data_IF_593407954696
#
_entry.id   IF_593407954696
#
_cell.length_a   1.000
_cell.length_b   1.000
_cell.length_c   1.000
_cell.angle_alpha   90.00
_cell.angle_beta   90.00
_cell.angle_gamma   90.00
#
_symmetry.space_group_name_H-M   'P 1'
#
loop_
_entity.id
_entity.type
_entity.pdbx_description
1 polymer ?
#
# COMPACT_ATOMS: atom_id res chain seq x y z
N UNK A 1 42.56 -1.30 76.65
CA UNK A 1 41.28 -0.91 77.05
C UNK A 1 40.84 0.73 75.35
N UNK A 2 40.29 0.22 74.61
CA UNK A 2 39.87 1.29 73.78
C UNK A 2 40.78 1.78 72.59
N UNK A 3 40.56 0.98 71.64
CA UNK A 3 41.08 1.39 70.20
C UNK A 3 40.04 1.92 69.54
N UNK A 4 39.90 3.26 68.88
CA UNK A 4 38.83 3.53 68.26
C UNK A 4 38.50 3.59 66.81
N UNK A 5 37.74 2.45 66.22
CA UNK A 5 37.92 2.34 64.86
C UNK A 5 37.03 4.01 64.10
N UNK A 6 38.10 4.17 63.00
CA UNK A 6 37.44 4.89 62.41
C UNK A 6 36.28 4.28 61.03
N UNK A 7 35.06 5.02 61.44
CA UNK A 7 34.37 4.44 60.17
C UNK A 7 34.88 5.57 59.16
N UNK A 8 35.04 4.70 57.88
CA UNK A 8 35.01 5.62 56.38
C UNK A 8 33.22 5.83 55.74
N UNK A 9 33.55 7.19 55.29
CA UNK A 9 31.98 7.32 54.87
C UNK A 9 31.68 7.35 53.34
N UNK A 10 31.23 6.74 53.02
CA UNK A 10 30.41 6.52 51.74
C UNK A 10 29.47 7.39 51.22
N UNK A 11 29.93 8.11 50.63
CA UNK A 11 28.76 9.10 49.29
C UNK A 11 28.30 8.44 48.67
N UNK A 12 26.65 7.85 48.93
CA UNK A 12 26.35 7.34 47.56
C UNK A 12 25.42 8.52 46.43
N UNK A 13 26.34 8.95 45.25
CA UNK A 13 26.00 9.93 44.14
C UNK A 13 24.56 9.70 43.53
N UNK A 14 23.49 9.49 44.16
CA UNK A 14 22.23 9.25 42.82
C UNK A 14 22.06 10.69 41.72
N UNK A 15 21.94 9.85 40.54
CA UNK A 15 21.72 10.05 39.59
C UNK A 15 20.34 10.25 39.41
N UNK A 16 19.77 10.98 39.36
CA UNK A 16 18.47 11.26 39.07
C UNK A 16 18.30 11.59 37.56
N UNK A 17 17.78 10.35 36.66
CA UNK A 17 17.78 10.25 35.17
C UNK A 17 16.06 10.73 35.15
N UNK A 18 15.69 12.08 34.94
CA UNK A 18 14.77 12.53 34.80
C UNK A 18 14.31 12.54 32.72
N UNK A 19 13.62 11.24 33.19
CA UNK A 19 13.21 11.22 32.01
C UNK A 19 11.42 11.68 31.98
N UNK A 20 11.71 12.53 31.51
CA UNK A 20 10.16 13.70 30.83
C UNK A 20 9.62 12.50 30.51
N UNK A 21 7.85 12.71 30.79
CA UNK A 21 7.27 12.16 30.05
C UNK A 21 7.17 12.24 28.48
N UNK A 22 7.31 11.75 27.35
CA UNK A 22 7.21 12.23 26.06
C UNK A 22 5.90 12.54 25.76
N UNK A 23 5.38 13.38 25.73
CA UNK A 23 4.13 13.84 25.35
C UNK A 23 3.85 12.79 23.94
N UNK A 24 3.46 11.78 23.60
CA UNK A 24 2.66 11.23 22.52
C UNK A 24 1.97 12.13 22.41
N UNK A 25 1.30 13.24 21.38
CA UNK A 25 0.23 14.04 21.49
C UNK A 25 -0.55 12.85 20.28
N UNK A 26 -1.54 12.49 20.97
CA UNK A 26 -2.52 10.91 19.92
C UNK A 26 -3.05 12.47 18.73
N UNK A 27 -2.83 12.43 17.59
CA UNK A 27 -3.74 13.18 16.65
C UNK A 27 -4.78 12.50 16.41
N UNK A 28 -5.46 13.12 17.84
CA UNK A 28 -7.38 12.89 17.15
C UNK A 28 -7.92 13.19 15.87
N UNK A 29 -7.89 12.50 14.98
CA UNK A 29 -8.27 12.35 13.88
C UNK A 29 -9.89 12.78 14.40
N UNK A 30 -10.77 13.22 13.57
CA UNK A 30 -11.97 13.61 13.48
C UNK A 30 -12.71 12.11 13.20
N UNK A 31 -12.30 11.46 11.82
CA UNK A 31 -12.44 10.46 10.99
C UNK A 31 -12.21 8.84 11.74
N UNK A 32 -12.98 8.05 11.47
CA UNK A 32 -13.47 7.24 11.69
C UNK A 32 -13.07 5.85 10.08
N UNK A 33 -12.44 4.71 9.86
CA UNK A 33 -12.57 4.42 8.94
C UNK A 33 -12.14 4.91 7.54
N UNK A 34 -11.29 5.72 7.09
CA UNK A 34 -10.60 6.03 6.41
C UNK A 34 -10.30 5.32 5.40
N UNK A 35 -10.74 4.73 4.26
CA UNK A 35 -10.33 3.38 3.52
C UNK A 35 -10.66 3.65 2.38
N UNK A 36 -9.83 2.85 1.40
CA UNK A 36 -9.73 2.82 -0.01
C UNK A 36 -9.66 1.83 -0.67
N UNK A 37 -10.59 1.26 -1.86
CA UNK A 37 -10.59 0.35 -2.62
C UNK A 37 -10.70 0.43 -4.23
N UNK A 38 -10.04 -0.55 -4.92
CA UNK A 38 -10.20 -0.04 -6.34
C UNK A 38 -11.13 -1.28 -6.93
N UNK A 39 -11.90 -0.53 -8.03
CA UNK A 39 -12.80 -1.29 -8.49
C UNK A 39 -12.89 -0.85 -10.23
N UNK A 40 -13.04 -1.28 -11.00
CA UNK A 40 -13.03 -1.31 -12.24
C UNK A 40 -12.22 0.02 -12.71
N UNK A 41 -11.20 0.05 -12.69
CA UNK A 41 -9.77 1.17 -12.85
C UNK A 41 -10.28 2.40 -12.01
N UNK A 42 -11.02 2.21 -11.21
CA UNK A 42 -11.14 3.67 -10.38
C UNK A 42 -10.68 3.46 -8.89
N UNK A 43 -10.23 4.29 -8.02
CA UNK A 43 -10.42 4.17 -6.88
C UNK A 43 -11.48 4.88 -6.11
N UNK A 44 -12.27 4.29 -5.06
CA UNK A 44 -13.08 4.50 -4.24
C UNK A 44 -12.27 4.72 -3.07
N UNK A 45 -12.79 6.10 -2.46
CA UNK A 45 -12.20 6.51 -0.78
C UNK A 45 -13.52 6.87 -0.17
N UNK A 46 -13.17 5.96 1.33
CA UNK A 46 -14.66 6.24 1.73
C UNK A 46 -13.81 6.78 3.27
N UNK A 47 -15.04 7.34 3.74
CA UNK A 47 -14.32 7.84 5.32
C UNK A 47 -16.06 7.89 6.30
N UNK A 48 -15.67 8.26 7.07
CA UNK A 48 -16.61 8.14 8.06
C UNK A 48 -15.91 10.19 8.95
N UNK A 49 -16.55 10.69 9.40
CA UNK A 49 -16.60 11.85 10.61
C UNK A 49 -17.33 11.36 11.64
N UNK A 50 -16.84 11.08 12.88
CA UNK A 50 -17.05 11.05 14.13
C UNK A 50 -17.96 11.90 15.13
N UNK A 51 -18.99 11.14 15.17
CA UNK A 51 -19.89 11.99 15.98
C UNK A 51 -19.77 13.51 16.85
N UNK A 52 -19.95 14.29 17.01
CA UNK A 52 -19.82 15.59 17.98
C UNK A 52 -18.55 16.32 17.19
N UNK A 53 -18.18 16.28 16.29
CA UNK A 53 -17.31 16.87 15.40
C UNK A 53 -17.93 16.75 14.10
N UNK A 54 -17.10 18.45 13.55
CA UNK A 54 -17.68 19.42 12.41
C UNK A 54 -16.56 19.65 11.32
N UNK A 55 -16.62 19.81 10.41
CA UNK A 55 -15.70 20.44 9.29
C UNK A 55 -16.38 21.73 8.20
N UNK A 56 -15.40 22.30 7.75
CA UNK A 56 -15.90 23.10 6.66
C UNK A 56 -15.14 22.49 5.20
N UNK A 57 -15.92 22.14 4.75
CA UNK A 57 -15.54 20.90 3.60
C UNK A 57 -14.57 20.15 3.67
N UNK A 58 -14.56 19.34 2.90
CA UNK A 58 -13.42 18.55 2.47
C UNK A 58 -12.78 18.41 1.25
N UNK A 59 -11.54 18.78 0.77
CA UNK A 59 -10.46 19.00 0.18
C UNK A 59 -9.83 17.75 0.25
N UNK A 60 -9.56 16.42 -0.73
CA UNK A 60 -9.37 15.17 -1.54
C UNK A 60 -7.65 15.59 -2.37
N UNK A 61 -6.75 15.21 -1.73
CA UNK A 61 -5.56 15.44 -2.26
C UNK A 61 -5.01 13.65 -2.98
N UNK A 62 -4.55 13.49 -4.09
CA UNK A 62 -4.06 12.94 -4.32
C UNK A 62 -2.04 12.84 -4.50
N UNK A 63 -1.19 11.70 -4.45
CA UNK A 63 0.24 12.15 -4.46
C UNK A 63 0.53 10.62 -5.23
N UNK A 64 1.77 10.34 -6.20
CA UNK A 64 2.54 9.58 -6.45
C UNK A 64 3.84 9.55 -5.71
N UNK A 65 4.55 10.56 -4.90
CA UNK A 65 5.25 10.33 -3.75
C UNK A 65 5.79 10.76 -2.45
N UNK A 66 4.26 10.68 -1.85
CA UNK A 66 4.14 11.18 -0.26
C UNK A 66 4.53 12.42 0.01
N UNK A 67 4.73 13.32 -1.09
CA UNK A 67 5.49 14.30 -0.74
C UNK A 67 4.70 15.55 -1.53
N UNK A 68 4.84 15.74 -2.59
CA UNK A 68 3.96 16.61 -3.73
C UNK A 68 2.41 15.92 -3.41
N UNK A 69 1.49 17.13 -3.27
CA UNK A 69 -0.09 16.47 -2.75
C UNK A 69 -0.91 17.28 -4.12
N UNK A 70 -1.81 16.67 -5.18
CA UNK A 70 -2.41 17.96 -5.92
C UNK A 70 -3.85 17.45 -6.00
N UNK A 71 -5.12 18.74 -5.51
CA UNK A 71 -6.39 18.28 -4.95
C UNK A 71 -6.76 18.02 -6.41
N UNK A 72 -7.84 16.51 -5.87
CA UNK A 72 -8.14 15.86 -7.17
C UNK A 72 -9.78 16.15 -6.77
N UNK A 73 -10.38 16.63 -5.60
CA UNK A 73 -11.84 16.79 -4.83
C UNK A 73 -12.25 17.64 -4.23
N UNK A 74 -13.21 18.45 -4.04
CA UNK A 74 -13.64 19.05 -2.91
C UNK A 74 -15.44 19.22 -3.00
N UNK A 75 -15.45 18.69 -1.71
CA UNK A 75 -16.82 18.49 -0.96
C UNK A 75 -16.82 19.22 0.00
N UNK A 76 -18.03 20.95 -1.08
CA UNK A 76 -18.28 21.86 -0.02
C UNK A 76 -19.15 22.22 1.22
N UNK A 77 -19.01 22.74 2.07
CA UNK A 77 -20.07 22.86 2.94
C UNK A 77 -19.86 21.95 4.15
N UNK A 78 -21.00 22.22 5.41
CA UNK A 78 -20.44 21.52 6.31
C UNK A 78 -20.38 20.01 6.26
N UNK A 79 -19.49 19.39 6.93
CA UNK A 79 -19.27 18.01 7.25
C UNK A 79 -19.22 17.51 8.44
N UNK A 80 -19.62 16.55 8.47
CA UNK A 80 -19.89 15.76 9.77
C UNK A 80 -21.11 16.21 10.80
N UNK A 81 -21.69 15.87 12.17
CA UNK A 81 -22.94 16.19 12.85
C UNK A 81 -22.34 16.19 14.11
N UNK A 82 -22.98 16.86 14.96
CA UNK A 82 -22.90 17.20 16.53
C UNK A 82 -23.14 16.20 17.47
N UNK A 83 -24.70 15.34 16.87
CA UNK A 83 -25.05 13.75 17.04
C UNK A 83 -24.63 12.62 16.38
N UNK A 84 -24.07 12.45 15.30
CA UNK A 84 -24.24 11.50 14.41
C UNK A 84 -23.00 10.98 13.79
N UNK A 85 -22.52 10.12 13.49
CA UNK A 85 -21.38 9.38 12.81
C UNK A 85 -21.72 9.93 11.22
N UNK A 86 -21.37 10.48 10.18
CA UNK A 86 -21.72 11.09 9.06
C UNK A 86 -20.45 10.78 7.62
N UNK A 87 -21.12 9.50 7.05
CA UNK A 87 -20.31 8.91 6.06
C UNK A 87 -20.16 9.69 4.61
N UNK A 88 -18.92 9.77 4.21
CA UNK A 88 -18.72 10.37 2.65
C UNK A 88 -17.83 9.48 2.32
N UNK A 89 -18.25 9.59 0.75
CA UNK A 89 -17.62 9.05 -0.24
C UNK A 89 -17.00 9.79 -1.63
N UNK A 90 -15.71 9.28 -1.94
CA UNK A 90 -15.16 9.92 -3.34
C UNK A 90 -15.25 8.89 -4.00
N UNK A 91 -14.63 9.46 -5.76
CA UNK A 91 -14.17 8.51 -6.68
C UNK A 91 -13.50 9.14 -7.65
N UNK A 92 -12.20 8.85 -7.51
CA UNK A 92 -11.29 9.04 -8.05
C UNK A 92 -11.25 8.21 -9.49
N UNK A 93 -12.04 8.77 -10.45
CA UNK A 93 -12.22 8.13 -11.78
C UNK A 93 -11.00 7.78 -12.72
N UNK A 94 -9.95 8.87 -12.32
CA UNK A 94 -8.65 8.37 -12.97
C UNK A 94 -7.34 8.42 -12.24
N UNK A 95 -6.66 7.47 -11.57
CA UNK A 95 -5.90 7.14 -10.69
C UNK A 95 -4.49 6.92 -11.37
N UNK A 96 -3.15 7.13 -11.04
CA UNK A 96 -2.04 7.23 -11.43
C UNK A 96 -1.93 5.70 -12.08
N UNK A 97 -1.97 5.17 -12.92
CA UNK A 97 -1.98 3.78 -13.49
C UNK A 97 -0.82 3.11 -13.05
N UNK A 98 -0.54 1.97 -12.79
CA UNK A 98 0.90 1.19 -12.69
C UNK A 98 2.32 1.81 -11.84
N UNK A 99 1.08 2.24 -10.55
CA UNK A 99 2.00 3.10 -9.23
C UNK A 99 1.11 3.08 -8.60
N UNK A 100 1.86 3.23 -7.09
CA UNK A 100 1.32 3.56 -5.78
C UNK A 100 0.37 4.84 -5.71
N UNK A 101 -0.98 4.99 -4.89
CA UNK A 101 -1.80 6.34 -5.32
C UNK A 101 -1.69 6.66 -3.80
N UNK A 102 -1.23 7.59 -3.22
CA UNK A 102 -1.69 8.29 -1.82
C UNK A 102 -2.18 8.98 -1.82
N UNK A 103 -3.48 9.09 -0.79
CA UNK A 103 -4.24 9.82 -0.73
C UNK A 103 -4.56 10.15 0.89
N UNK A 104 -4.75 11.71 0.97
CA UNK A 104 -5.09 12.35 2.27
C UNK A 104 -5.96 13.68 1.89
N UNK A 105 -7.12 13.44 3.02
CA UNK A 105 -7.85 14.90 3.42
C UNK A 105 -7.68 15.81 3.88
N UNK A 106 -8.46 16.80 3.86
CA UNK A 106 -8.12 18.24 4.10
C UNK A 106 -9.75 18.33 4.77
N UNK A 107 -9.63 18.33 6.23
CA UNK A 107 -10.92 18.32 7.06
C UNK A 107 -11.16 19.76 7.80
N UNK A 108 -11.04 20.86 6.74
CA UNK A 108 -10.86 22.76 7.05
C UNK A 108 -10.28 22.80 8.31
N UNK A 109 -10.79 23.18 9.24
CA UNK A 109 -9.62 23.68 10.76
C UNK A 109 -9.57 22.36 11.31
N UNK A 110 -9.51 21.38 11.34
CA UNK A 110 -9.36 19.90 11.57
C UNK A 110 -7.94 19.48 11.08
N UNK A 111 -7.54 20.39 9.94
CA UNK A 111 -6.11 19.85 9.52
C UNK A 111 -6.31 18.44 8.15
N UNK A 112 -5.00 18.13 8.32
CA UNK A 112 -5.02 16.28 7.51
C UNK A 112 -5.38 15.10 8.09
N UNK A 113 -6.15 14.56 7.40
CA UNK A 113 -6.43 13.34 7.61
C UNK A 113 -4.39 12.34 7.63
N UNK A 114 -4.67 11.17 7.81
CA UNK A 114 -3.42 10.51 7.49
C UNK A 114 -3.33 9.84 6.05
N UNK A 115 -2.32 9.18 5.55
CA UNK A 115 -1.91 8.87 4.15
C UNK A 115 -2.70 7.36 3.99
N UNK A 116 -3.63 7.14 3.16
CA UNK A 116 -3.88 5.88 2.70
C UNK A 116 -3.25 5.50 1.20
N UNK A 117 -3.03 4.51 1.08
CA UNK A 117 -2.06 4.08 -0.38
C UNK A 117 -3.22 2.44 -0.76
N UNK A 118 -3.03 2.74 -2.01
CA UNK A 118 -3.10 1.63 -2.95
C UNK A 118 -2.16 1.18 -4.13
N UNK A 119 -2.19 0.19 -5.03
CA UNK A 119 -0.82 0.31 -6.29
C UNK A 119 -2.31 0.15 -7.32
N UNK A 120 -2.81 0.84 -7.92
CA UNK A 120 -3.29 1.08 -9.10
C UNK A 120 -2.75 0.13 -10.69
N UNK A 121 -2.99 -1.06 -10.88
CA UNK A 121 -2.53 -1.98 -11.66
C UNK A 121 -3.39 -2.06 -13.28
N UNK A 122 -2.59 -1.77 -14.08
CA UNK A 122 -3.44 -1.44 -15.27
C UNK A 122 -3.07 -2.48 -16.32
N UNK A 123 -4.22 -3.32 -16.82
CA UNK A 123 -3.80 -4.85 -17.33
C UNK A 123 -3.59 -4.32 -18.69
N UNK A 124 -4.18 -2.99 -19.53
CA UNK A 124 -4.27 -2.87 -20.74
C UNK A 124 -5.03 -4.03 -21.09
N UNK A 125 -5.13 -3.77 -22.75
CA UNK A 125 -5.65 -5.03 -22.93
C UNK A 125 -5.39 -5.97 -23.39
N UNK A 126 -3.97 -6.41 -22.64
CA UNK A 126 -3.39 -7.80 -22.46
C UNK A 126 -3.67 -8.41 -21.36
N UNK A 127 -4.58 -8.27 -20.46
CA UNK A 127 -5.03 -8.99 -19.41
C UNK A 127 -3.49 -8.88 -18.32
N UNK A 128 -3.09 -8.67 -18.40
CA UNK A 128 -1.50 -8.93 -17.56
C UNK A 128 -0.40 -7.38 -17.39
N UNK A 129 0.07 -8.02 -16.41
CA UNK A 129 1.52 -6.72 -16.35
C UNK A 129 2.72 -7.56 -15.52
N UNK A 130 4.17 -7.25 -16.01
CA UNK A 130 4.91 -7.55 -15.55
C UNK A 130 5.84 -6.19 -14.87
N UNK A 131 5.83 -6.92 -13.64
CA UNK A 131 6.62 -5.66 -12.96
C UNK A 131 8.25 -6.21 -11.87
N UNK A 132 9.48 -5.65 -11.81
CA UNK A 132 9.73 -4.98 -13.40
C UNK A 132 9.65 -5.64 -14.54
N UNK A 133 9.91 -4.93 -15.72
CA UNK A 133 10.16 -5.51 -16.88
C UNK A 133 10.75 -4.50 -17.71
N UNK A 134 12.55 -4.26 -18.01
CA UNK A 134 13.45 -5.73 -17.40
C UNK A 134 13.45 -6.29 -16.37
N UNK A 135 13.24 -7.43 -16.19
CA UNK A 135 13.86 -8.27 -15.29
C UNK A 135 15.24 -8.53 -14.53
N UNK A 136 15.54 -8.06 -13.48
CA UNK A 136 17.22 -8.34 -13.11
C UNK A 136 16.98 -10.02 -12.06
N UNK A 137 16.64 -9.14 -10.89
CA UNK A 137 16.76 -10.38 -10.16
C UNK A 137 15.47 -11.12 -9.44
N UNK A 138 14.10 -10.63 -9.86
CA UNK A 138 12.63 -10.98 -9.50
C UNK A 138 11.78 -10.20 -10.13
N UNK A 139 10.47 -10.70 -10.59
CA UNK A 139 9.43 -9.92 -11.13
C UNK A 139 8.42 -10.72 -10.57
N UNK A 140 6.84 -9.74 -10.74
CA UNK A 140 5.78 -10.29 -10.51
C UNK A 140 5.37 -9.98 -11.69
N UNK A 141 4.33 -11.21 -11.92
CA UNK A 141 3.20 -11.22 -13.28
C UNK A 141 2.11 -11.06 -12.49
N UNK A 142 1.60 -9.84 -12.87
CA UNK A 142 0.03 -9.72 -11.99
C UNK A 142 -0.56 -10.00 -13.18
N UNK A 143 -2.33 -10.36 -13.18
CA UNK A 143 -3.25 -10.56 -13.93
C UNK A 143 -4.80 -10.70 -13.03
N UNK A 144 -6.12 -10.86 -13.59
CA UNK A 144 -7.14 -10.32 -12.52
C UNK A 144 -7.26 -11.90 -12.37
N UNK A 145 -7.69 -12.03 -10.72
CA UNK A 145 -8.22 -13.07 -10.36
C UNK A 145 -9.08 -12.90 -9.01
N UNK A 146 -10.21 -12.43 -9.23
CA UNK A 146 -11.25 -12.16 -8.68
C UNK A 146 -11.92 -12.95 -7.57
N UNK A 147 -11.78 -14.04 -8.09
CA UNK A 147 -12.40 -15.18 -7.38
C UNK A 147 -11.48 -16.09 -6.67
N UNK A 148 -10.34 -15.41 -6.66
CA UNK A 148 -8.95 -16.33 -5.86
C UNK A 148 -9.02 -17.77 -6.52
N UNK A 149 -9.02 -17.97 -7.61
CA UNK A 149 -8.83 -19.36 -7.79
C UNK A 149 -7.49 -20.15 -7.99
N UNK A 150 -7.29 -20.80 -8.19
CA UNK A 150 -6.11 -21.53 -8.54
C UNK A 150 -5.58 -21.52 -10.02
N UNK A 151 -4.63 -20.86 -10.60
CA UNK A 151 -3.65 -20.82 -11.73
C UNK A 151 -2.54 -21.53 -11.91
N UNK A 152 -2.06 -21.89 -12.89
CA UNK A 152 -1.32 -22.49 -13.13
C UNK A 152 -0.23 -21.25 -13.89
N UNK A 153 1.17 -21.12 -13.68
CA UNK A 153 2.00 -20.52 -14.59
C UNK A 153 2.96 -21.52 -14.99
N UNK A 154 3.23 -21.17 -16.40
CA UNK A 154 4.17 -21.95 -17.25
C UNK A 154 5.34 -20.71 -18.03
N UNK A 155 6.67 -21.17 -17.80
CA UNK A 155 7.74 -20.16 -18.31
C UNK A 155 8.55 -21.12 -18.87
N UNK A 156 8.32 -20.02 -20.42
CA UNK A 156 9.51 -20.93 -21.08
C UNK A 156 10.34 -19.86 -21.69
N UNK A 157 11.84 -20.87 -22.25
CA UNK A 157 12.62 -20.23 -22.96
C UNK A 157 12.75 -19.28 -24.11
N UNK A 158 13.43 -19.49 -24.76
CA UNK A 158 13.11 -18.36 -26.49
C UNK A 158 13.22 -19.92 -27.60
N UNK A 159 13.80 -21.01 -27.13
CA UNK A 159 13.42 -22.40 -27.67
C UNK A 159 12.54 -22.86 -27.50
N UNK A 160 11.52 -22.93 -26.18
CA UNK A 160 9.98 -23.13 -26.23
C UNK A 160 10.18 -23.98 -24.78
N UNK A 161 11.84 -24.26 -24.45
CA UNK A 161 11.96 -25.53 -23.34
C UNK A 161 11.18 -24.59 -21.56
N UNK A 162 10.22 -25.45 -21.25
CA UNK A 162 10.01 -25.01 -19.68
C UNK A 162 10.82 -24.86 -18.85
N UNK A 163 11.37 -23.55 -18.34
CA UNK A 163 12.34 -23.62 -17.16
C UNK A 163 11.09 -23.35 -15.81
N UNK A 164 10.32 -22.79 -15.58
CA UNK A 164 9.68 -22.86 -14.61
C UNK A 164 8.26 -23.05 -14.28
N UNK A 165 7.47 -23.49 -13.36
CA UNK A 165 5.74 -23.41 -12.94
C UNK A 165 5.58 -23.65 -11.94
N UNK A 166 4.54 -22.49 -11.26
CA UNK A 166 4.03 -21.99 -9.98
C UNK A 166 2.52 -22.33 -10.24
N UNK A 167 2.16 -22.06 -9.02
CA UNK A 167 0.41 -22.34 -9.04
C UNK A 167 0.45 -21.56 -7.87
N UNK A 168 -0.59 -20.70 -8.05
CA UNK A 168 -0.78 -19.43 -7.14
C UNK A 168 -2.27 -19.44 -7.26
N UNK A 169 -3.15 -18.75 -6.10
CA UNK A 169 -4.95 -18.27 -5.95
C UNK A 169 -4.57 -16.99 -5.94
N UNK A 170 -3.11 -15.72 -5.83
CA UNK A 170 -3.36 -14.46 -5.62
C UNK A 170 -3.36 -13.62 -7.23
N UNK A 171 -3.69 -12.86 -7.36
CA UNK A 171 -3.57 -12.02 -8.57
C UNK A 171 -2.00 -11.56 -8.94
N UNK A 172 -1.24 -12.47 -9.10
CA UNK A 172 0.17 -12.69 -9.51
C UNK A 172 0.82 -13.46 -9.21
N UNK A 173 1.89 -14.16 -10.17
CA UNK A 173 3.14 -14.75 -9.93
C UNK A 173 4.03 -14.39 -9.77
N UNK A 174 5.20 -14.50 -8.34
CA UNK A 174 6.68 -14.45 -8.36
C UNK A 174 7.55 -15.01 -9.61
N UNK A 175 8.14 -14.09 -10.13
CA UNK A 175 9.19 -14.81 -11.24
C UNK A 175 10.77 -14.82 -10.42
N UNK A 176 11.29 -15.78 -10.18
CA UNK A 176 12.79 -15.35 -9.85
C UNK A 176 13.70 -15.75 -10.97
N UNK A 177 14.46 -14.87 -11.40
CA UNK A 177 15.39 -14.82 -12.56
C UNK A 177 16.88 -14.94 -12.17
N UNK A 178 17.45 -15.01 -11.04
CA UNK A 178 18.88 -15.61 -10.35
C UNK A 178 19.31 -15.92 -11.47
N UNK A 179 19.04 -17.20 -11.92
CA UNK A 179 19.82 -18.28 -12.76
C UNK A 179 19.30 -18.77 -13.73
N UNK A 180 18.48 -17.35 -14.78
CA UNK A 180 17.79 -17.53 -15.78
C UNK A 180 18.74 -16.76 -16.67
N UNK A 181 18.87 -16.94 -17.73
CA UNK A 181 20.02 -16.45 -18.62
C UNK A 181 19.24 -14.76 -19.53
N UNK A 182 20.24 -14.01 -20.08
CA UNK A 182 19.54 -12.96 -20.27
C UNK A 182 18.90 -13.50 -21.59
N UNK A 183 17.19 -13.11 -22.28
CA UNK A 183 16.69 -13.05 -23.06
C UNK A 183 14.97 -12.96 -22.84
N UNK A 184 14.49 -13.23 -23.74
CA UNK A 184 13.24 -12.82 -23.64
C UNK A 184 12.66 -14.63 -23.55
N UNK A 185 11.72 -14.58 -22.48
CA UNK A 185 11.20 -15.63 -21.82
C UNK A 185 9.37 -15.20 -22.36
N UNK A 186 8.86 -16.53 -22.20
CA UNK A 186 7.11 -16.36 -22.74
C UNK A 186 6.63 -17.09 -21.82
N UNK A 187 5.74 -16.58 -21.13
CA UNK A 187 4.83 -17.38 -19.92
C UNK A 187 3.12 -17.66 -20.56
N UNK A 188 2.60 -18.60 -19.89
CA UNK A 188 1.04 -19.13 -20.14
C UNK A 188 1.00 -19.15 -18.53
N UNK A 189 -0.48 -18.36 -18.47
CA UNK A 189 -1.13 -18.51 -16.95
C UNK A 189 -2.40 -19.69 -17.62
N UNK A 190 -3.22 -20.51 -16.74
CA UNK A 190 -3.46 -21.34 -16.75
C UNK A 190 -4.70 -21.64 -15.84
N UNK A 191 -6.08 -21.42 -16.13
CA UNK A 191 -6.83 -21.66 -15.15
C UNK A 191 -7.18 -23.19 -14.56
N UNK A 192 -7.38 -23.65 -13.36
CA UNK A 192 -7.61 -24.85 -13.07
C UNK A 192 -8.45 -25.92 -13.60
N UNK A 193 -8.07 -26.91 -14.85
CA UNK A 193 -8.80 -27.83 -15.30
C UNK A 193 -9.20 -27.31 -16.36
N UNK A 194 -8.70 -26.00 -16.94
CA UNK A 194 -9.06 -25.14 -18.54
C UNK A 194 -7.86 -24.79 -19.63
N UNK A 195 -7.83 -24.42 -20.79
CA UNK A 195 -7.69 -24.03 -21.58
C UNK A 195 -6.64 -22.71 -21.07
N UNK A 196 -5.54 -22.17 -21.89
CA UNK A 196 -4.55 -21.29 -21.48
C UNK A 196 -5.21 -19.75 -21.41
N UNK A 197 -5.47 -19.23 -20.33
CA UNK A 197 -5.99 -17.76 -20.30
C UNK A 197 -5.84 -17.07 -20.43
N UNK A 198 -4.20 -16.55 -20.52
CA UNK A 198 -2.98 -15.29 -20.71
C UNK A 198 -1.96 -15.86 -20.95
N UNK A 199 -1.51 -15.44 -21.86
CA UNK A 199 -0.03 -15.72 -22.64
C UNK A 199 0.48 -14.40 -22.84
N UNK A 200 1.93 -14.24 -22.20
CA UNK A 200 2.95 -13.08 -22.12
C UNK A 200 4.09 -13.33 -22.37
N UNK A 201 4.94 -12.21 -22.30
CA UNK A 201 5.96 -12.09 -22.34
C UNK A 201 6.91 -11.45 -21.39
N UNK A 202 8.51 -11.87 -20.88
CA UNK A 202 9.12 -10.71 -20.34
C UNK A 202 10.84 -10.79 -20.79
N UNK A 203 11.58 -9.51 -20.22
CA UNK A 203 12.78 -9.73 -20.83
C UNK A 203 13.68 -10.02 -19.58
N UNK A 204 14.15 -11.06 -19.54
CA UNK A 204 15.36 -10.83 -18.03
C UNK A 204 16.48 -9.81 -18.57
N UNK A 205 17.29 -9.45 -18.04
CA UNK A 205 18.68 -8.69 -18.00
C UNK A 205 19.22 -8.45 -17.14
N UNK A 206 20.20 -9.00 -16.38
CA UNK A 206 21.32 -8.86 -15.05
C UNK A 206 22.51 -8.04 -15.42
#
# INVERSE_FOLDING_TARGET
>A
MNATKTAKSFIIMILIFLAGPSLVAQETTILDNFTINKNGGKIYLNWVITSGNTCDGTIIYRSDDMINFTQIGHISGICGSSYSPVPYDFIDENPLKNQRNYYRLELGNNGFSEIVSLESIDFENKGYQVRPNPVITHAKIYFENKELENHQLKLYNQSGFLVSVASSSNNYFEVNAINLQNGIYIFTIFKAGKLAVIKGRLLIQH
#
